data_IF_881495718096
#
_entry.id   IF_881495718096
#
_cell.length_a   1.000
_cell.length_b   1.000
_cell.length_c   1.000
_cell.angle_alpha   90.00
_cell.angle_beta   90.00
_cell.angle_gamma   90.00
#
_symmetry.space_group_name_H-M   'P 1'
#
loop_
_entity.id
_entity.type
_entity.pdbx_description
1 polymer ?
#
# COMPACT_ATOMS: atom_id res chain seq x y z
N UNK A 1 3.70 -13.53 2.90
CA UNK A 1 4.38 -12.29 2.46
C UNK A 1 5.45 -12.63 1.55
N UNK A 2 5.53 -11.37 0.79
CA UNK A 2 6.66 -11.48 0.09
C UNK A 2 7.52 -10.60 0.55
N UNK A 3 8.45 -10.15 -0.69
CA UNK A 3 10.17 -9.45 -0.09
C UNK A 3 10.54 -9.14 -1.30
N UNK A 4 10.79 -7.48 -2.22
CA UNK A 4 11.45 -7.28 -3.46
C UNK A 4 12.31 -6.10 -2.59
N UNK A 5 13.12 -5.85 -3.21
CA UNK A 5 14.21 -4.76 -3.44
C UNK A 5 13.21 -3.49 -3.19
N UNK A 6 12.23 -3.29 -3.47
CA UNK A 6 11.48 -1.98 -3.28
C UNK A 6 10.32 -2.32 -2.77
N UNK A 7 9.54 -3.15 -2.22
CA UNK A 7 8.44 -3.57 -1.82
C UNK A 7 8.64 -4.76 -0.51
N UNK A 8 7.59 -4.36 0.76
CA UNK A 8 7.54 -5.46 1.33
C UNK A 8 5.73 -5.73 0.94
N UNK A 9 5.31 -7.13 1.36
CA UNK A 9 3.96 -6.87 1.62
C UNK A 9 3.39 -8.07 2.69
N UNK A 10 2.43 -7.81 3.45
CA UNK A 10 2.32 -9.15 4.71
C UNK A 10 0.56 -8.86 4.62
N UNK A 11 -0.02 -9.91 4.70
CA UNK A 11 -0.90 -10.17 5.57
C UNK A 11 -1.21 -11.31 6.75
N UNK A 12 -1.56 -10.77 7.97
CA UNK A 12 -1.80 -11.98 8.86
C UNK A 12 -3.52 -12.13 9.35
N UNK A 13 -3.74 -13.01 9.60
CA UNK A 13 -5.37 -12.97 10.07
C UNK A 13 -4.87 -13.75 11.13
N UNK A 14 -5.96 -12.32 12.10
CA UNK A 14 -6.15 -12.70 13.98
C UNK A 14 -7.47 -13.15 13.91
N UNK A 15 -8.46 -13.42 13.23
CA UNK A 15 -9.69 -13.56 13.23
C UNK A 15 -9.87 -14.20 14.60
N UNK A 16 -8.88 -15.70 14.85
CA UNK A 16 -8.92 -16.56 15.41
C UNK A 16 -9.05 -16.77 17.15
N UNK A 17 -8.23 -15.48 17.33
CA UNK A 17 -7.39 -15.02 18.50
C UNK A 17 -8.74 -13.88 19.19
N UNK A 18 -9.77 -13.81 18.60
CA UNK A 18 -11.29 -13.06 18.71
C UNK A 18 -12.30 -14.29 18.97
N UNK A 19 -11.97 -15.55 18.29
CA UNK A 19 -12.81 -16.57 19.14
C UNK A 19 -13.67 -16.48 20.23
N UNK A 20 -13.89 -16.11 21.28
CA UNK A 20 -14.47 -16.05 22.34
C UNK A 20 -15.19 -14.89 22.24
N UNK A 21 -15.58 -13.98 21.12
CA UNK A 21 -16.66 -13.52 20.49
C UNK A 21 -17.23 -13.94 19.64
N UNK A 22 -18.51 -14.44 19.96
CA UNK A 22 -19.02 -15.42 18.72
C UNK A 22 -19.53 -14.50 17.13
N UNK A 23 -19.53 -13.20 17.41
CA UNK A 23 -20.42 -12.39 15.90
C UNK A 23 -18.73 -12.13 15.29
N UNK A 24 -17.54 -12.06 15.91
CA UNK A 24 -16.13 -11.48 15.03
C UNK A 24 -16.24 -12.27 13.85
N UNK A 25 -15.99 -11.86 12.58
CA UNK A 25 -16.57 -12.26 11.55
C UNK A 25 -15.05 -12.41 10.81
N UNK A 26 -14.31 -10.60 11.21
CA UNK A 26 -12.62 -11.19 10.24
C UNK A 26 -12.30 -9.60 11.58
N UNK A 27 -10.93 -10.05 11.43
CA UNK A 27 -9.65 -9.57 12.05
C UNK A 27 -8.33 -9.40 11.42
N UNK A 28 -8.50 -9.25 10.36
CA UNK A 28 -7.15 -9.65 9.48
C UNK A 28 -5.99 -7.91 9.04
N UNK A 29 -4.87 -7.82 8.92
CA UNK A 29 -4.22 -6.71 8.99
C UNK A 29 -3.01 -7.19 7.63
N UNK A 30 -3.37 -6.19 6.30
CA UNK A 30 -2.50 -5.67 5.95
C UNK A 30 -1.32 -5.13 5.85
N UNK A 31 0.12 -5.44 5.58
CA UNK A 31 1.19 -3.89 5.80
C UNK A 31 2.08 -4.19 4.56
N UNK A 32 1.88 -3.19 4.20
CA UNK A 32 2.76 -2.70 2.73
C UNK A 32 3.91 -2.02 2.97
N UNK A 33 4.86 -2.25 3.14
CA UNK A 33 6.67 -0.95 2.90
C UNK A 33 6.70 -0.67 1.79
N UNK A 34 6.39 0.19 1.02
CA UNK A 34 7.10 0.82 0.22
C UNK A 34 9.26 1.40 0.32
N UNK A 35 9.77 0.60 0.34
CA UNK A 35 11.07 1.49 0.57
C UNK A 35 11.39 2.49 -0.53
N UNK A 36 12.77 3.36 0.40
CA UNK A 36 12.50 3.60 1.69
C UNK A 36 11.29 4.57 2.58
N UNK A 37 10.33 5.09 1.94
CA UNK A 37 9.54 5.97 1.80
C UNK A 37 8.20 5.82 3.29
N UNK A 38 7.86 4.73 3.21
CA UNK A 38 6.71 4.75 4.32
C UNK A 38 5.90 3.38 4.53
N UNK A 39 5.21 3.03 5.50
CA UNK A 39 4.52 1.82 5.06
C UNK A 39 2.87 2.19 5.29
N UNK A 40 1.98 1.50 4.45
CA UNK A 40 0.62 1.12 5.21
C UNK A 40 0.23 0.37 5.73
N UNK A 41 -0.81 0.76 6.63
CA UNK A 41 -1.09 -0.58 7.83
C UNK A 41 -2.71 -0.87 7.25
N UNK A 42 -3.27 -1.69 7.24
CA UNK A 42 -4.97 -1.99 6.30
C UNK A 42 -5.60 -2.92 7.58
N UNK A 43 -5.98 -2.70 8.60
CA UNK A 43 -7.38 -3.38 8.96
C UNK A 43 -8.43 -3.85 8.48
N UNK A 44 -8.63 -5.31 8.14
CA UNK A 44 -10.09 -5.83 7.82
C UNK A 44 -10.82 -6.29 8.83
N UNK A 45 -11.45 -5.13 9.72
CA UNK A 45 -12.37 -5.62 10.32
C UNK A 45 -13.98 -6.18 10.37
N UNK A 46 -14.76 -7.64 10.88
CA UNK A 46 -16.20 -7.29 10.30
C UNK A 46 -16.42 -7.91 11.74
N UNK A 47 -17.93 -7.71 11.62
CA UNK A 47 -18.35 -8.42 12.77
C UNK A 47 -20.39 -8.76 11.74
N UNK A 48 -20.59 -9.57 12.69
CA UNK A 48 -22.24 -10.13 12.45
C UNK A 48 -23.11 -8.68 13.51
N UNK A 49 -22.63 -8.38 14.20
CA UNK A 49 -23.15 -7.37 15.09
C UNK A 49 -22.53 -5.58 15.05
N UNK A 50 -22.85 -4.23 15.52
CA UNK A 50 -22.19 -3.79 15.33
C UNK A 50 -21.24 -3.36 16.42
N UNK A 51 -19.77 -2.94 16.22
CA UNK A 51 -19.19 -2.63 17.68
C UNK A 51 -18.31 -1.50 17.46
N UNK A 52 -17.71 -1.27 18.78
CA UNK A 52 -17.09 -0.07 18.92
C UNK A 52 -15.79 -0.35 18.26
N UNK A 53 -14.74 -0.23 17.27
CA UNK A 53 -13.33 -0.70 17.33
C UNK A 53 -12.35 0.19 18.15
N UNK A 54 -11.39 0.34 18.69
CA UNK A 54 -10.72 0.67 18.54
C UNK A 54 -8.99 0.36 18.26
N UNK A 55 -7.93 1.29 17.57
CA UNK A 55 -6.69 1.09 17.14
C UNK A 55 -5.62 1.52 18.03
N UNK A 56 -4.68 1.59 18.54
CA UNK A 56 -3.99 1.78 19.73
C UNK A 56 -2.28 1.54 19.45
N UNK A 57 -1.58 2.55 19.56
CA UNK A 57 -0.23 2.76 18.99
C UNK A 57 0.08 3.13 20.39
N UNK A 58 1.14 2.67 20.77
CA UNK A 58 2.28 3.14 21.53
C UNK A 58 4.01 3.87 20.99
N UNK A 59 3.94 4.78 21.93
CA UNK A 59 5.20 5.42 21.35
C UNK A 59 6.11 5.62 22.88
N UNK A 60 7.67 5.93 22.58
CA UNK A 60 8.56 5.65 23.29
C UNK A 60 8.55 7.02 24.31
N UNK A 61 8.33 8.26 23.32
CA UNK A 61 7.65 9.92 24.19
C UNK A 61 6.70 10.41 23.68
N UNK A 62 6.44 11.34 24.63
CA UNK A 62 4.98 12.31 24.19
C UNK A 62 4.73 12.42 22.45
N UNK A 63 2.89 11.63 22.70
CA UNK A 63 2.49 12.16 22.00
C UNK A 63 2.00 13.63 21.04
N UNK A 64 1.92 13.36 19.86
CA UNK A 64 1.56 15.02 19.77
C UNK A 64 0.45 14.64 18.26
N UNK A 65 -0.99 15.34 18.00
CA UNK A 65 -1.78 15.40 17.18
C UNK A 65 -1.87 16.79 16.22
N UNK A 66 -1.67 16.42 14.81
CA UNK A 66 -1.78 17.70 14.09
C UNK A 66 -2.33 16.79 12.90
N UNK A 67 -3.73 17.66 12.85
CA UNK A 67 -5.00 17.40 12.36
C UNK A 67 -5.19 15.73 12.03
N UNK A 68 -4.89 15.40 10.98
CA UNK A 68 -5.15 13.60 11.10
C UNK A 68 -3.79 12.99 11.76
N UNK A 69 -2.71 13.64 12.01
CA UNK A 69 -1.76 12.95 12.10
C UNK A 69 -1.08 12.80 13.72
N UNK A 70 -1.04 11.01 14.46
CA UNK A 70 -0.54 11.33 15.37
C UNK A 70 1.26 11.29 15.09
N UNK A 71 1.89 11.55 15.75
CA UNK A 71 3.27 11.12 16.19
C UNK A 71 4.08 11.64 17.24
N UNK A 72 5.20 11.30 17.57
CA UNK A 72 6.28 10.88 18.43
C UNK A 72 7.17 11.59 17.99
N UNK A 73 8.26 12.42 18.36
CA UNK A 73 9.98 13.21 18.20
C UNK A 73 10.47 11.77 19.28
N UNK A 74 11.86 11.77 19.02
CA UNK A 74 12.94 10.93 19.78
C UNK A 74 13.79 12.28 20.91
N UNK A 75 14.32 12.52 21.78
CA UNK A 75 15.12 13.16 22.08
C UNK A 75 16.65 13.23 21.03
N UNK A 76 16.80 12.48 20.44
CA UNK A 76 18.04 12.42 18.64
C UNK A 76 17.27 13.11 17.64
N UNK A 77 16.02 13.03 17.62
CA UNK A 77 15.39 13.73 16.56
C UNK A 77 14.63 13.33 15.23
N UNK A 78 14.56 11.72 15.83
CA UNK A 78 13.84 10.67 14.85
C UNK A 78 12.47 10.96 15.04
N UNK A 79 11.92 10.72 14.47
CA UNK A 79 9.87 11.05 14.10
C UNK A 79 9.35 10.06 13.51
N UNK A 80 8.28 9.40 14.42
CA UNK A 80 7.28 8.39 13.62
C UNK A 80 5.61 8.94 13.45
N UNK A 81 5.32 9.49 12.41
CA UNK A 81 4.36 9.97 11.98
C UNK A 81 3.59 8.61 11.66
N UNK A 82 2.14 8.98 12.44
CA UNK A 82 1.10 7.97 11.78
C UNK A 82 0.00 8.81 11.46
N UNK A 83 -0.56 9.25 9.56
CA UNK A 83 -1.62 9.76 9.44
C UNK A 83 -2.87 8.41 9.26
N UNK A 84 -4.11 8.78 9.98
CA UNK A 84 -5.18 8.20 10.17
C UNK A 84 -6.29 8.48 8.84
N UNK A 85 -5.86 7.62 7.86
CA UNK A 85 -6.36 8.17 6.51
C UNK A 85 -7.92 7.23 6.87
N UNK A 86 -8.40 6.36 7.27
CA UNK A 86 -10.03 5.83 7.40
C UNK A 86 -9.78 4.91 8.69
N UNK A 87 -11.07 5.04 8.96
CA UNK A 87 -12.22 5.61 8.85
C UNK A 87 -12.13 7.07 9.63
N UNK A 88 -13.29 7.77 9.28
CA UNK A 88 -13.56 9.08 10.52
C UNK A 88 -13.64 8.85 11.91
N UNK A 89 -12.77 8.96 13.20
CA UNK A 89 -12.21 8.50 13.98
C UNK A 89 -12.62 9.51 14.73
N UNK A 90 -12.42 9.45 16.18
CA UNK A 90 -11.67 10.15 17.40
C UNK A 90 -10.19 9.26 17.81
N UNK A 91 -9.55 10.61 18.12
CA UNK A 91 -8.27 10.59 18.75
C UNK A 91 -8.61 10.86 19.88
N UNK A 92 -7.72 10.00 20.83
CA UNK A 92 -7.56 10.03 22.29
C UNK A 92 -6.21 9.52 22.58
N UNK A 93 -5.52 10.53 23.44
CA UNK A 93 -4.02 10.51 23.71
C UNK A 93 -3.61 10.34 24.99
N UNK A 94 -3.04 9.41 25.34
CA UNK A 94 -2.41 9.31 27.11
C UNK A 94 -1.08 9.65 27.07
N UNK A 95 -0.68 10.53 27.40
CA UNK A 95 0.79 10.98 27.39
C UNK A 95 0.84 10.86 29.03
N UNK A 96 0.18 10.59 30.09
CA UNK A 96 0.60 10.43 31.78
C UNK A 96 0.50 9.18 31.99
N UNK A 97 0.70 7.78 30.51
CA UNK A 97 0.85 6.65 31.10
C UNK A 97 2.41 5.99 31.29
N UNK A 98 2.58 5.13 31.51
CA UNK A 98 3.71 4.31 31.79
C UNK A 98 4.80 4.20 30.16
N UNK A 99 4.24 4.15 29.23
CA UNK A 99 4.19 4.29 27.71
C UNK A 99 2.80 4.89 26.75
N UNK A 100 3.57 6.17 26.84
CA UNK A 100 2.46 7.27 25.77
C UNK A 100 2.11 6.61 24.57
N UNK A 101 0.39 6.76 24.29
CA UNK A 101 -0.40 5.72 23.74
C UNK A 101 -1.49 6.87 23.03
N UNK A 102 -1.94 6.40 22.07
CA UNK A 102 -2.84 7.07 21.35
C UNK A 102 -3.97 5.65 21.16
N UNK A 103 -5.44 6.05 21.53
CA UNK A 103 -6.45 5.63 20.99
C UNK A 103 -7.15 6.23 19.79
N UNK A 104 -7.25 5.58 18.69
CA UNK A 104 -8.12 5.94 17.41
C UNK A 104 -9.34 4.89 17.59
N UNK A 105 -10.62 5.60 17.49
CA UNK A 105 -11.62 4.64 17.77
C UNK A 105 -12.41 5.25 16.76
N UNK A 106 -13.41 4.20 16.17
CA UNK A 106 -14.95 4.45 15.53
C UNK A 106 -15.22 5.60 16.05
N UNK A 107 -15.98 6.57 15.16
CA UNK A 107 -17.23 7.42 15.95
C UNK A 107 -18.78 7.16 16.77
N UNK A 108 -18.67 6.01 16.49
CA UNK A 108 -19.90 5.17 16.62
C UNK A 108 -19.65 3.19 16.29
N UNK A 109 -20.27 2.96 16.74
CA UNK A 109 -20.23 1.40 16.49
C UNK A 109 -20.56 0.70 15.18
N UNK A 110 -20.26 0.07 14.58
CA UNK A 110 -19.92 -0.40 13.13
C UNK A 110 -19.75 -1.58 12.66
N UNK A 111 -20.47 -2.33 11.94
CA UNK A 111 -20.11 -3.69 11.66
C UNK A 111 -18.89 -4.08 10.93
N UNK A 112 -18.39 -3.48 9.95
CA UNK A 112 -17.39 -3.18 9.06
C UNK A 112 -16.65 -2.13 9.39
N UNK A 113 -15.31 -1.95 10.07
CA UNK A 113 -14.77 -0.98 9.95
C UNK A 113 -12.97 -1.10 8.67
N UNK A 114 -12.34 -0.07 8.36
CA UNK A 114 -11.22 -0.38 7.68
C UNK A 114 -10.27 0.91 8.09
N UNK A 115 -9.59 0.36 9.40
CA UNK A 115 -8.45 0.94 10.01
C UNK A 115 -6.89 1.13 8.79
N UNK A 116 -6.64 2.19 8.30
CA UNK A 116 -6.12 2.55 7.06
C UNK A 116 -4.80 4.08 7.93
N UNK A 117 -3.94 3.54 7.91
CA UNK A 117 -2.82 3.92 8.49
C UNK A 117 -1.19 4.65 7.85
N UNK A 118 -1.08 5.41 7.36
CA UNK A 118 -0.04 5.60 6.44
C UNK A 118 1.03 6.26 7.50
N UNK A 119 2.02 5.05 8.03
CA UNK A 119 3.36 5.34 8.99
C UNK A 119 4.44 6.00 8.03
N UNK A 120 4.98 6.68 8.35
CA UNK A 120 5.62 8.07 7.99
C UNK A 120 7.12 7.94 8.68
N UNK A 121 8.48 6.64 8.95
CA UNK A 121 9.56 6.88 9.72
C UNK A 121 9.94 7.77 8.98
N UNK A 122 10.63 9.57 9.57
CA UNK A 122 11.63 10.27 9.54
C UNK A 122 12.14 11.05 10.58
N UNK A 123 12.81 12.15 10.23
CA UNK A 123 13.63 13.21 11.21
C UNK A 123 12.84 14.44 11.42
N UNK A 124 12.93 15.24 12.34
CA UNK A 124 12.68 16.48 12.50
C UNK A 124 12.53 17.20 11.12
N UNK A 125 13.50 17.02 10.47
CA UNK A 125 13.69 17.86 9.23
C UNK A 125 12.46 17.32 7.89
N UNK A 126 12.69 16.18 8.06
CA UNK A 126 12.00 15.29 6.66
C UNK A 126 10.29 15.22 7.08
N UNK A 127 9.88 16.04 8.44
CA UNK A 127 8.19 15.81 8.84
C UNK A 127 8.04 17.09 8.05
N UNK A 128 8.03 18.09 7.66
CA UNK A 128 7.43 19.33 6.62
C UNK A 128 7.38 18.52 5.20
N UNK A 129 8.08 17.32 4.21
CA UNK A 129 7.51 16.60 3.51
C UNK A 129 6.52 15.38 3.55
N UNK A 130 5.77 15.47 4.63
CA UNK A 130 5.51 14.12 4.98
C UNK A 130 4.70 13.74 3.85
N UNK A 131 4.47 12.59 3.21
CA UNK A 131 3.62 12.28 2.35
C UNK A 131 2.15 12.22 2.87
N UNK A 132 1.08 12.25 2.21
CA UNK A 132 -0.31 12.11 2.74
C UNK A 132 -0.99 11.10 1.88
N UNK A 133 -1.94 10.27 2.84
CA UNK A 133 -2.75 9.34 2.55
C UNK A 133 -4.24 9.27 2.21
N UNK A 134 -4.80 9.41 0.95
CA UNK A 134 -6.29 9.20 1.01
C UNK A 134 -6.70 8.01 0.49
N UNK A 135 -7.97 8.02 1.34
CA UNK A 135 -8.83 7.06 0.54
C UNK A 135 -9.68 7.33 -0.32
N UNK A 136 -9.74 6.54 -1.57
CA UNK A 136 -10.54 6.75 -3.07
C UNK A 136 -11.76 6.06 -2.90
N UNK A 137 -11.92 4.85 -2.84
CA UNK A 137 -12.69 3.91 -3.06
C UNK A 137 -12.32 2.68 -1.90
N UNK A 138 -13.64 2.23 -1.13
CA UNK A 138 -13.67 0.91 -1.11
C UNK A 138 -15.06 0.15 -1.43
N UNK A 139 -14.52 -0.73 -2.38
CA UNK A 139 -15.43 -1.50 -2.82
C UNK A 139 -16.06 -2.15 -1.93
N UNK A 140 -15.68 -2.86 -0.51
CA UNK A 140 -16.27 -4.28 0.02
C UNK A 140 -15.36 -5.26 -0.20
N UNK A 141 -14.44 -5.34 -1.38
CA UNK A 141 -13.54 -6.63 -1.31
C UNK A 141 -12.35 -5.77 -1.71
N UNK A 142 -11.90 -4.71 -1.73
CA UNK A 142 -11.37 -3.94 -1.68
C UNK A 142 -10.73 -2.35 -1.48
N UNK A 143 -9.68 -1.35 -0.96
CA UNK A 143 -9.32 -0.55 -1.38
C UNK A 143 -8.63 0.28 -2.34
N UNK A 144 -8.92 1.52 -2.64
CA UNK A 144 -7.74 2.10 -3.67
C UNK A 144 -7.45 3.39 -2.92
N UNK A 145 -5.90 3.43 -2.16
CA UNK A 145 -5.14 4.59 -1.93
C UNK A 145 -4.57 5.28 -2.72
N UNK A 146 -4.55 6.48 -2.35
CA UNK A 146 -3.56 7.14 -3.20
C UNK A 146 -3.14 8.01 -1.70
N UNK A 147 -1.37 7.93 -2.52
CA UNK A 147 -0.34 8.60 -1.69
C UNK A 147 0.64 9.73 -2.04
N UNK A 148 0.66 11.25 -1.90
CA UNK A 148 0.56 11.84 -2.64
C UNK A 148 2.13 12.12 -1.28
N UNK A 149 3.45 12.10 -2.36
CA UNK A 149 4.84 12.52 -1.79
C UNK A 149 4.98 14.12 -1.91
N UNK A 150 5.28 15.09 -0.76
CA UNK A 150 5.57 16.36 -0.86
C UNK A 150 6.77 16.29 -0.52
N UNK A 151 7.46 15.55 -0.75
CA UNK A 151 9.45 16.19 -0.98
C UNK A 151 9.56 16.50 -2.33
N UNK A 152 11.08 16.99 -2.97
CA UNK A 152 11.56 16.98 -4.00
C UNK A 152 10.79 16.26 -5.51
N UNK A 153 10.68 15.16 -4.89
CA UNK A 153 10.35 13.60 -5.99
C UNK A 153 8.98 13.77 -6.67
N UNK A 154 8.56 14.64 -5.57
CA UNK A 154 6.78 14.42 -6.00
C UNK A 154 6.07 13.76 -6.65
N UNK A 155 6.35 12.27 -5.88
CA UNK A 155 5.53 11.07 -6.68
C UNK A 155 4.18 11.14 -6.20
N UNK A 156 3.68 10.18 -6.87
CA UNK A 156 2.07 9.99 -6.65
C UNK A 156 2.04 8.49 -6.78
N UNK A 157 1.57 7.46 -5.60
CA UNK A 157 1.11 5.99 -5.71
C UNK A 157 -0.30 6.02 -5.41
N UNK A 158 -0.74 5.27 -6.70
CA UNK A 158 -2.14 4.68 -6.19
C UNK A 158 -1.87 3.26 -6.00
N UNK A 159 -2.15 2.90 -4.35
CA UNK A 159 -2.09 1.49 -4.30
C UNK A 159 -3.36 0.73 -3.87
N UNK A 160 -3.50 -0.65 -4.79
CA UNK A 160 -5.03 -1.38 -3.94
C UNK A 160 -4.45 -2.67 -3.69
N UNK A 161 -5.26 -2.71 -2.40
CA UNK A 161 -5.44 -3.95 -1.63
C UNK A 161 -6.72 -4.46 -1.43
N UNK A 162 -6.33 -5.82 -1.70
CA UNK A 162 -7.67 -6.69 -1.22
C UNK A 162 -8.16 -7.19 0.07
N UNK A 163 -9.17 -7.87 0.52
CA UNK A 163 -10.01 -8.11 1.57
C UNK A 163 -9.29 -9.45 1.80
N UNK A 164 -10.04 -10.28 0.29
CA UNK A 164 -10.47 -11.66 0.27
C UNK A 164 -9.06 -12.54 -0.95
N UNK A 165 -9.07 -13.65 -1.13
CA UNK A 165 -8.64 -14.35 -1.84
C UNK A 165 -9.00 -14.82 -3.06
N UNK A 166 -10.82 -13.91 -3.62
CA UNK A 166 -11.03 -14.20 -4.78
C UNK A 166 -10.36 -14.24 -6.12
N UNK A 167 -10.29 -15.00 -6.76
CA UNK A 167 -9.54 -14.63 -8.21
C UNK A 167 -10.26 -13.50 -9.48
N UNK A 168 -12.01 -13.40 -8.86
CA UNK A 168 -12.71 -12.17 -9.84
C UNK A 168 -11.60 -10.92 -9.68
N UNK A 169 -11.25 -10.03 -11.12
CA UNK A 169 -11.03 -8.45 -11.02
C UNK A 169 -11.62 -7.80 -10.23
N UNK A 170 -11.17 -6.73 -9.16
CA UNK A 170 -11.74 -5.66 -9.23
C UNK A 170 -11.33 -4.54 -10.26
N UNK A 171 -12.26 -3.32 -10.39
CA UNK A 171 -12.02 -2.21 -10.83
C UNK A 171 -12.53 -1.23 -9.89
N UNK A 172 -11.42 -0.20 -9.23
CA UNK A 172 -11.77 0.95 -8.48
C UNK A 172 -10.98 2.03 -8.71
N UNK A 173 -11.36 3.13 -9.19
CA UNK A 173 -10.52 4.46 -9.85
C UNK A 173 -9.86 4.38 -10.90
N UNK A 174 -9.97 3.66 -11.19
CA UNK A 174 -9.28 3.79 -12.84
C UNK A 174 -8.05 2.23 -12.70
N UNK A 175 -7.87 1.66 -12.27
CA UNK A 175 -7.49 0.32 -11.78
C UNK A 175 -8.48 -0.89 -11.98
N UNK A 176 -8.19 -1.78 -12.46
CA UNK A 176 -8.36 -2.99 -12.25
C UNK A 176 -6.95 -4.00 -12.97
N UNK A 177 -7.76 -5.03 -11.47
CA UNK A 177 -6.45 -6.36 -11.23
C UNK A 177 -7.16 -7.58 -10.82
N UNK A 178 -6.78 -8.58 -10.45
CA UNK A 178 -6.83 -9.73 -9.62
C UNK A 178 -5.66 -10.06 -8.97
N UNK A 179 -4.88 -8.84 -8.69
CA UNK A 179 -3.79 -8.86 -7.62
C UNK A 179 -4.34 -8.79 -6.39
N UNK A 180 -4.36 -9.65 -5.36
CA UNK A 180 -3.90 -9.56 -3.75
C UNK A 180 -3.60 -7.70 -3.39
N UNK A 181 -2.38 -7.79 -4.02
CA UNK A 181 -1.92 -6.08 -4.04
C UNK A 181 -1.30 -6.01 -5.33
N UNK A 182 -1.65 -4.53 -5.40
CA UNK A 182 -1.38 -3.69 -6.32
C UNK A 182 -0.24 -2.05 -6.01
N UNK A 183 0.67 -2.25 -6.65
CA UNK A 183 1.47 -0.69 -6.67
C UNK A 183 1.60 -0.06 -7.96
N UNK A 184 0.89 1.32 -8.29
CA UNK A 184 1.59 2.14 -9.15
C UNK A 184 2.06 3.35 -8.83
N UNK A 185 3.26 3.99 -9.11
CA UNK A 185 3.78 4.93 -8.83
C UNK A 185 4.18 5.54 -9.77
N UNK A 186 3.58 6.78 -10.06
CA UNK A 186 3.97 8.12 -11.36
C UNK A 186 5.15 9.04 -11.13
N UNK A 187 5.61 9.80 -11.86
CA UNK A 187 5.86 11.14 -11.39
C UNK A 187 4.95 12.32 -11.57
N UNK A 188 5.23 13.78 -11.64
CA UNK A 188 4.59 14.56 -12.11
C UNK A 188 3.60 14.83 -13.26
N UNK A 189 5.06 14.53 -14.09
CA UNK A 189 4.53 13.93 -15.43
C UNK A 189 3.74 13.01 -16.05
N UNK A 190 3.02 11.84 -15.12
CA UNK A 190 2.68 11.09 -15.74
C UNK A 190 3.44 9.94 -15.77
N UNK A 191 4.38 10.02 -15.89
CA UNK A 191 5.36 8.91 -16.70
C UNK A 191 5.72 7.79 -15.42
N UNK A 192 5.32 6.39 -15.62
CA UNK A 192 5.62 5.54 -14.68
C UNK A 192 6.99 5.34 -13.72
N UNK A 193 6.92 5.22 -12.94
CA UNK A 193 8.44 4.94 -12.31
C UNK A 193 8.28 3.53 -11.68
N UNK A 194 7.19 3.12 -11.32
CA UNK A 194 6.73 1.74 -10.16
C UNK A 194 5.88 1.21 -11.22
N UNK A 195 5.79 -0.37 -10.92
CA UNK A 195 4.75 -0.65 -11.21
C UNK A 195 5.27 -2.38 -9.67
N UNK A 196 4.15 -2.61 -9.30
CA UNK A 196 4.34 -4.15 -8.15
C UNK A 196 3.02 -4.39 -8.38
N UNK A 197 3.14 -5.72 -8.55
CA UNK A 197 1.97 -6.63 -8.21
C UNK A 197 2.31 -8.13 -7.64
N UNK A 198 1.38 -8.41 -7.04
CA UNK A 198 1.52 -9.85 -6.31
C UNK A 198 0.56 -10.48 -6.16
N UNK A 199 -0.02 -11.55 -6.37
CA UNK A 199 -1.02 -12.47 -5.98
C UNK A 199 -1.87 -12.56 -7.26
N UNK A 200 -1.44 -11.85 -8.63
CA UNK A 200 -2.12 -11.78 -9.81
C UNK A 200 -1.60 -12.19 -10.86
N UNK A 201 -2.76 -12.02 -11.86
CA UNK A 201 -2.26 -12.30 -13.70
C UNK A 201 -1.79 -10.33 -14.34
N UNK A 202 -2.41 -9.91 -13.55
CA UNK A 202 -2.50 -8.66 -14.53
C UNK A 202 -2.31 -7.52 -13.79
N UNK A 203 -2.39 -6.17 -13.88
CA UNK A 203 -2.38 -4.76 -13.81
C UNK A 203 -2.97 -4.01 -15.17
N UNK A 204 -3.97 -3.04 -14.84
CA UNK A 204 -4.57 -2.02 -16.13
C UNK A 204 -4.75 -0.95 -15.11
N UNK A 205 -4.55 -0.08 -15.59
CA UNK A 205 -4.92 1.29 -15.63
C UNK A 205 -6.00 1.93 -17.07
N UNK A 206 -6.91 1.87 -16.27
CA UNK A 206 -8.02 1.89 -17.10
C UNK A 206 -8.26 3.71 -17.19
N UNK A 207 -7.72 4.41 -16.62
CA UNK A 207 -8.57 5.59 -17.10
C UNK A 207 -7.21 6.17 -18.33
N UNK A 208 -5.80 5.56 -18.27
CA UNK A 208 -4.74 5.53 -19.32
C UNK A 208 -4.82 5.09 -20.18
N UNK A 209 -6.18 4.41 -20.54
CA UNK A 209 -6.12 3.02 -21.27
C UNK A 209 -5.67 1.95 -21.99
N UNK A 210 -4.55 1.49 -20.91
CA UNK A 210 -3.31 0.63 -21.01
C UNK A 210 -3.46 -0.12 -19.75
N UNK A 211 -3.04 -1.20 -20.52
CA UNK A 211 -2.30 -2.74 -19.55
C UNK A 211 -1.19 -2.66 -19.22
N UNK A 212 -0.73 -2.24 -17.75
CA UNK A 212 0.49 -2.21 -17.15
C UNK A 212 1.28 -3.05 -17.54
N UNK A 213 0.78 -4.36 -16.62
CA UNK A 213 1.00 -5.31 -16.84
C UNK A 213 0.36 -6.87 -17.10
N UNK A 214 0.67 -7.24 -17.87
CA UNK A 214 -0.17 -8.97 -17.99
C UNK A 214 0.61 -10.43 -18.23
N UNK A 215 -0.10 -11.05 -18.30
CA UNK A 215 0.70 -12.97 -18.38
C UNK A 215 1.54 -13.18 -16.88
N UNK A 216 1.27 -12.46 -15.77
CA UNK A 216 1.58 -12.57 -15.00
C UNK A 216 1.20 -13.91 -14.26
N UNK A 217 2.40 -14.85 -13.56
CA UNK A 217 1.94 -16.04 -12.89
C UNK A 217 1.29 -15.27 -11.40
N UNK A 218 0.12 -16.12 -11.28
CA UNK A 218 -0.87 -15.96 -10.22
C UNK A 218 -0.39 -15.67 -8.54
N UNK A 219 0.49 -16.76 -8.74
CA UNK A 219 1.10 -17.18 -7.68
C UNK A 219 2.83 -16.45 -7.18
N UNK A 220 3.04 -15.39 -8.12
CA UNK A 220 4.66 -14.73 -8.22
C UNK A 220 4.56 -13.27 -8.25
N UNK A 221 5.58 -12.48 -8.21
CA UNK A 221 5.68 -10.81 -7.24
C UNK A 221 5.98 -10.60 -9.02
N UNK A 222 5.85 -9.41 -9.66
CA UNK A 222 6.18 -8.63 -10.49
C UNK A 222 6.50 -7.24 -9.87
N UNK A 223 7.97 -6.77 -10.19
CA UNK A 223 8.10 -5.80 -9.36
C UNK A 223 9.30 -5.17 -10.59
N UNK A 224 8.74 -3.84 -10.89
CA UNK A 224 9.08 -3.47 -12.10
C UNK A 224 9.51 -1.64 -11.84
N UNK A 225 10.73 -1.69 -11.89
CA UNK A 225 11.17 -0.23 -11.07
C UNK A 225 11.65 0.43 -12.58
N UNK A 226 11.17 1.86 -13.21
CA UNK A 226 11.65 2.68 -14.77
C UNK A 226 12.83 3.40 -14.17
N UNK A 227 13.62 3.29 -14.81
CA UNK A 227 14.50 4.46 -14.42
C UNK A 227 15.53 4.80 -15.73
N UNK A 228 15.16 6.17 -16.30
CA UNK A 228 15.64 6.48 -17.52
C UNK A 228 14.96 5.31 -18.45
N UNK A 229 16.13 4.98 -19.31
CA UNK A 229 15.98 3.90 -20.38
C UNK A 229 15.63 2.97 -20.25
N UNK A 230 15.72 2.34 -19.04
CA UNK A 230 15.75 0.96 -18.35
C UNK A 230 14.49 0.75 -17.62
N UNK A 231 14.41 -0.59 -17.42
CA UNK A 231 13.58 -1.36 -16.64
C UNK A 231 13.97 -2.31 -15.51
N UNK A 232 14.13 -2.32 -14.06
CA UNK A 232 14.91 -2.72 -13.73
C UNK A 232 13.41 -3.91 -12.65
N UNK A 233 13.59 -5.22 -13.00
CA UNK A 233 12.41 -6.24 -12.64
C UNK A 233 12.95 -7.32 -11.85
N UNK A 234 12.35 -7.50 -10.45
CA UNK A 234 12.56 -7.84 -9.54
C UNK A 234 11.54 -9.26 -9.54
N UNK A 235 11.60 -10.77 -8.95
CA UNK A 235 10.57 -11.36 -8.57
C UNK A 235 10.54 -12.83 -9.33
N UNK A 236 9.84 -13.85 -9.69
CA UNK A 236 9.82 -14.60 -10.59
C UNK A 236 9.14 -14.19 -12.05
N UNK A 237 9.39 -14.11 -13.19
CA UNK A 237 9.15 -13.65 -14.46
C UNK A 237 9.30 -14.51 -15.12
N UNK A 238 8.21 -15.38 -15.69
CA UNK A 238 7.91 -16.43 -16.95
C UNK A 238 7.81 -15.72 -17.91
N UNK A 239 8.46 -16.18 -19.47
CA UNK A 239 8.35 -16.07 -20.84
C UNK A 239 6.61 -15.33 -20.87
N UNK A 240 6.92 -14.72 -21.84
CA UNK A 240 5.55 -14.36 -22.30
C UNK A 240 4.76 -13.04 -21.31
N UNK A 241 5.53 -12.70 -20.26
CA UNK A 241 5.01 -10.98 -19.50
C UNK A 241 4.95 -10.28 -20.33
N UNK A 242 3.86 -9.64 -20.40
CA UNK A 242 4.20 -8.19 -21.35
C UNK A 242 3.82 -6.98 -20.29
N UNK A 243 4.43 -6.07 -20.61
CA UNK A 243 4.33 -4.57 -20.07
C UNK A 243 4.57 -3.53 -20.95
N UNK A 244 4.02 -2.15 -20.14
CA UNK A 244 3.95 -1.33 -20.93
C UNK A 244 5.06 -0.60 -20.31
N UNK A 245 6.03 -0.31 -21.85
CA UNK A 245 7.06 0.44 -21.22
C UNK A 245 7.47 1.30 -22.68
N UNK A 246 6.93 2.40 -22.80
CA UNK A 246 7.54 2.47 -24.15
C UNK A 246 8.84 3.15 -25.02
N UNK A 247 9.61 3.99 -23.71
CA UNK A 247 10.36 4.21 -23.94
C UNK A 247 12.31 3.70 -23.31
N UNK A 248 11.63 2.33 -22.83
CA UNK A 248 12.46 1.62 -22.73
C UNK A 248 13.69 0.78 -23.53
N UNK A 249 14.96 0.82 -23.28
CA UNK A 249 16.28 0.32 -24.22
C UNK A 249 16.67 -1.13 -23.37
N UNK A 250 16.65 -0.80 -22.38
CA UNK A 250 17.56 -1.87 -21.50
C UNK A 250 16.28 -2.83 -20.44
N UNK A 251 16.64 -3.97 -20.35
CA UNK A 251 15.50 -4.74 -19.45
C UNK A 251 16.30 -5.61 -18.25
N UNK A 252 16.53 -5.16 -17.40
CA UNK A 252 16.89 -6.17 -16.88
C UNK A 252 16.29 -6.82 -15.28
N UNK A 253 16.12 -7.77 -15.99
CA UNK A 253 15.28 -9.00 -14.77
C UNK A 253 16.40 -9.82 -13.94
N UNK A 254 16.16 -9.70 -12.28
CA UNK A 254 16.76 -9.84 -11.02
C UNK A 254 18.42 -9.67 -10.95
N UNK A 255 18.79 -8.87 -11.66
CA UNK A 255 19.80 -7.92 -12.04
C UNK A 255 20.83 -8.80 -13.81
N UNK A 256 19.81 -9.22 -14.24
CA UNK A 256 20.50 -10.09 -15.45
C UNK A 256 19.73 -9.00 -16.86
N UNK A 257 20.20 -8.71 -17.72
CA UNK A 257 20.04 -8.10 -19.01
C UNK A 257 19.23 -9.13 -19.39
N UNK A 258 17.82 -8.67 -20.44
CA UNK A 258 17.45 -9.77 -20.77
C UNK A 258 16.91 -9.29 -22.28
N UNK A 259 16.73 -9.69 -23.59
CA UNK A 259 16.53 -9.72 -24.83
C UNK A 259 15.16 -9.41 -24.23
N UNK A 260 14.08 -8.68 -25.28
CA UNK A 260 12.85 -8.45 -25.63
C UNK A 260 11.93 -8.06 -27.14
N UNK A 261 10.80 -8.53 -27.23
CA UNK A 261 10.10 -8.03 -28.13
C UNK A 261 9.47 -6.76 -27.79
N UNK A 262 9.14 -5.92 -28.93
CA UNK A 262 8.67 -4.94 -28.71
C UNK A 262 7.40 -4.44 -29.73
N UNK A 263 5.97 -4.45 -28.81
CA UNK A 263 4.92 -3.97 -30.11
C UNK A 263 4.56 -2.82 -29.38
N UNK A 264 4.51 -1.71 -30.69
CA UNK A 264 4.49 -0.36 -29.85
C UNK A 264 4.59 -0.20 -28.73
N UNK A 265 4.14 0.63 -27.40
CA UNK A 265 4.44 0.73 -25.86
C UNK A 265 4.76 -0.09 -24.99
N UNK A 266 4.72 -1.44 -25.75
CA UNK A 266 4.39 -2.76 -25.08
C UNK A 266 6.17 -3.46 -25.00
N UNK A 267 6.29 -4.01 -23.93
CA UNK A 267 7.63 -5.15 -24.05
C UNK A 267 6.97 -6.20 -23.88
N UNK A 268 7.44 -7.26 -24.31
CA UNK A 268 7.57 -8.57 -24.26
C UNK A 268 8.85 -9.05 -23.75
N UNK A 269 8.68 -9.93 -22.53
CA UNK A 269 9.93 -10.72 -22.60
C UNK A 269 10.16 -12.48 -22.96
N UNK A 270 10.81 -13.00 -23.69
CA UNK A 270 10.75 -14.18 -24.30
C UNK A 270 10.97 -15.24 -23.16
#
# INVERSE_FOLDING_TARGET
SVSTPDVDYLVADATQRYAHMADIQNVSRSVIFVRPDYFVMLDNLAAAQPHQYTWISHFADQVNVEDDWVWSESETGERLGVQVASPDTSIDVQNDADVPFVEVSTVRPVETARFIHLLFPTDTNGWKDRPSAKLLNDTGTAVVLQIQNHDARRFTDMLLLRYDDSTEYVSANGLATNAKVALVRRYPSGALRHVFVHGGSFLQDINAEGVLVENLNAESTFDAKFVGSSVWISGQVESGVRFYAPDVKNVLVNGAIRNFKRTGDYIELP
#
